data_IF_450928717151
#
_entry.id   IF_450928717151
#
_cell.length_a   1.000
_cell.length_b   1.000
_cell.length_c   1.000
_cell.angle_alpha   90.00
_cell.angle_beta   90.00
_cell.angle_gamma   90.00
#
_symmetry.space_group_name_H-M   'P 1'
#
loop_
_entity.id
_entity.type
_entity.pdbx_description
1 polymer ?
#
# COMPACT_ATOMS: atom_id res chain seq x y z
N UNK A 1 -1.86 -24.09 8.91
CA UNK A 1 -3.36 -23.78 8.19
C UNK A 1 -3.45 -22.25 9.27
N UNK A 2 -3.27 -22.04 10.85
CA UNK A 2 -4.03 -20.95 11.16
C UNK A 2 -3.58 -20.23 11.12
N UNK A 3 -2.30 -19.58 10.82
CA UNK A 3 -1.69 -17.99 10.64
C UNK A 3 -1.92 -17.50 9.14
N UNK A 4 -2.44 -18.53 8.21
CA UNK A 4 -2.33 -17.65 6.63
C UNK A 4 -4.16 -17.44 6.68
N UNK A 5 -4.92 -18.70 7.24
CA UNK A 5 -6.36 -18.33 7.31
C UNK A 5 -6.87 -17.29 8.08
N UNK A 6 -6.11 -17.29 9.54
CA UNK A 6 -6.34 -16.13 10.58
C UNK A 6 -6.67 -14.61 9.78
N UNK A 7 -5.23 -14.43 8.45
CA UNK A 7 -5.28 -12.75 7.55
C UNK A 7 -6.08 -13.13 7.20
N UNK A 8 -6.34 -13.73 6.31
CA UNK A 8 -7.47 -13.52 5.50
C UNK A 8 -8.92 -13.36 5.69
N UNK A 9 -9.67 -14.16 6.72
CA UNK A 9 -10.60 -13.90 7.65
C UNK A 9 -11.02 -13.16 8.81
N UNK A 10 -9.66 -12.49 9.09
CA UNK A 10 -9.40 -11.88 10.26
C UNK A 10 -10.30 -12.47 11.46
N UNK A 11 -10.23 -12.00 12.85
CA UNK A 11 -11.32 -12.02 13.79
C UNK A 11 -12.87 -12.98 13.56
N UNK A 12 -13.09 -12.23 12.75
CA UNK A 12 -14.60 -12.72 12.19
C UNK A 12 -14.42 -14.48 11.90
N UNK A 13 -12.84 -14.50 11.44
CA UNK A 13 -12.93 -16.29 10.35
C UNK A 13 -12.61 -17.40 11.13
N UNK A 14 -12.93 -17.17 12.29
CA UNK A 14 -12.73 -18.73 13.03
C UNK A 14 -13.51 -19.28 12.92
N UNK A 15 -14.71 -19.00 12.56
CA UNK A 15 -16.15 -19.53 11.90
C UNK A 15 -15.95 -20.23 10.98
N UNK A 16 -15.48 -19.57 10.38
CA UNK A 16 -15.45 -20.09 8.36
C UNK A 16 -14.37 -21.46 8.50
N UNK A 17 -13.20 -20.97 9.11
CA UNK A 17 -12.00 -21.39 9.77
C UNK A 17 -12.65 -23.12 10.42
N UNK A 18 -13.24 -22.72 11.12
CA UNK A 18 -13.80 -24.27 12.11
C UNK A 18 -14.65 -25.42 10.98
N UNK A 19 -15.77 -24.44 10.11
CA UNK A 19 -16.39 -24.99 9.49
C UNK A 19 -15.90 -25.69 8.16
N UNK A 20 -14.98 -25.30 7.56
CA UNK A 20 -13.62 -26.38 6.52
C UNK A 20 -12.52 -26.88 7.50
N UNK A 21 -12.40 -26.58 8.47
CA UNK A 21 -11.72 -27.99 9.44
C UNK A 21 -12.53 -29.08 9.64
N UNK A 22 -13.77 -28.66 10.20
CA UNK A 22 -15.30 -29.56 10.16
C UNK A 22 -15.31 -30.61 9.14
N UNK A 23 -15.33 -30.02 7.79
CA UNK A 23 -15.32 -30.97 6.43
C UNK A 23 -14.28 -31.72 6.26
N UNK A 24 -12.82 -31.36 5.93
CA UNK A 24 -11.78 -31.79 6.10
C UNK A 24 -11.53 -33.05 6.78
N UNK A 25 -12.07 -32.84 8.27
CA UNK A 25 -11.50 -33.72 9.31
C UNK A 25 -12.82 -35.04 8.73
N UNK A 26 -14.02 -34.89 8.10
CA UNK A 26 -14.81 -35.68 8.22
C UNK A 26 -14.69 -36.37 7.11
N UNK A 27 -13.54 -35.95 6.03
CA UNK A 27 -13.46 -36.78 4.75
C UNK A 27 -12.12 -37.35 4.30
N UNK A 28 -11.23 -36.80 5.55
CA UNK A 28 -9.64 -36.49 5.31
C UNK A 28 -8.72 -37.58 6.59
N UNK A 29 -8.83 -38.62 6.72
CA UNK A 29 -8.31 -39.48 7.89
C UNK A 29 -7.02 -39.70 7.90
N UNK A 30 -5.86 -39.77 7.07
CA UNK A 30 -4.48 -40.20 7.11
C UNK A 30 -3.97 -38.56 6.84
N UNK A 31 -2.53 -38.83 8.04
CA UNK A 31 -1.80 -37.41 7.85
C UNK A 31 -1.23 -36.82 6.82
N UNK A 32 -0.91 -37.98 5.73
CA UNK A 32 -0.69 -37.56 4.47
C UNK A 32 -1.88 -36.61 3.26
N UNK A 33 -2.58 -37.69 3.30
CA UNK A 33 -4.12 -36.66 2.95
C UNK A 33 -4.41 -35.26 3.31
N UNK A 34 -4.38 -35.00 4.26
CA UNK A 34 -4.23 -33.26 5.20
C UNK A 34 -3.47 -32.87 4.77
N UNK A 35 -2.36 -33.46 4.82
CA UNK A 35 -0.89 -32.71 4.21
C UNK A 35 -1.45 -32.36 2.93
N UNK A 36 -1.73 -32.99 1.83
CA UNK A 36 -2.06 -33.04 0.35
C UNK A 36 -3.05 -31.26 0.34
N UNK A 37 -4.43 -32.09 1.33
CA UNK A 37 -5.21 -31.26 1.61
C UNK A 37 -4.85 -29.61 1.39
N UNK A 38 -4.53 -29.97 2.78
CA UNK A 38 -3.69 -28.54 3.33
C UNK A 38 -3.02 -27.53 2.23
N UNK A 39 -1.71 -28.01 1.14
CA UNK A 39 -1.33 -27.80 0.34
C UNK A 39 -2.02 -27.19 -0.69
N UNK A 40 -3.14 -28.15 -1.22
CA UNK A 40 -3.73 -27.53 -2.57
C UNK A 40 -4.73 -26.52 -2.22
N UNK A 41 -5.33 -25.92 -0.88
CA UNK A 41 -6.11 -25.56 -0.29
C UNK A 41 -5.39 -23.94 -0.42
N UNK A 42 -4.08 -24.30 0.14
CA UNK A 42 -3.36 -22.99 0.09
C UNK A 42 -2.74 -22.38 -0.84
N UNK A 43 -2.23 -23.78 -2.18
CA UNK A 43 -2.40 -23.13 -4.14
C UNK A 43 -3.84 -21.91 -4.17
N UNK A 44 -4.52 -22.40 -3.82
CA UNK A 44 -5.77 -22.25 -4.48
C UNK A 44 -6.43 -20.63 -3.64
N UNK A 45 -5.74 -20.66 -2.43
CA UNK A 45 -6.10 -19.48 -1.52
C UNK A 45 -5.01 -18.35 -2.14
N UNK A 46 -4.12 -18.77 -2.02
CA UNK A 46 -2.95 -17.99 -2.93
C UNK A 46 -3.26 -17.63 -4.40
N UNK A 47 -3.49 -18.47 -5.26
CA UNK A 47 -4.47 -18.02 -6.40
C UNK A 47 -5.50 -16.95 -6.71
N UNK A 48 -6.37 -16.92 -5.62
CA UNK A 48 -7.65 -16.30 -5.06
C UNK A 48 -6.90 -14.89 -4.72
N UNK A 49 -5.92 -14.55 -3.64
CA UNK A 49 -5.55 -13.24 -3.15
C UNK A 49 -4.58 -12.87 -4.49
N UNK A 50 -4.16 -13.28 -5.38
CA UNK A 50 -3.44 -12.91 -6.33
C UNK A 50 -4.22 -12.25 -7.36
N UNK A 51 -5.71 -12.99 -7.43
CA UNK A 51 -6.74 -12.51 -8.57
C UNK A 51 -7.48 -11.77 -7.87
N UNK A 52 -7.67 -11.51 -6.40
CA UNK A 52 -8.25 -9.95 -5.83
C UNK A 52 -7.26 -8.91 -5.92
N UNK A 53 -6.16 -9.19 -5.74
CA UNK A 53 -5.01 -7.79 -5.66
C UNK A 53 -4.66 -7.62 -7.10
N UNK A 54 -4.90 -8.54 -8.89
CA UNK A 54 -4.72 -8.31 -9.58
C UNK A 54 -6.24 -7.12 -10.07
N UNK A 55 -7.57 -7.59 -9.35
CA UNK A 55 -8.08 -6.69 -9.84
C UNK A 55 -8.41 -5.45 -9.10
N UNK A 56 -8.11 -5.42 -8.20
CA UNK A 56 -7.68 -4.16 -7.65
C UNK A 56 -6.90 -3.33 -8.00
N UNK A 57 -5.75 -3.81 -8.51
CA UNK A 57 -4.88 -3.00 -9.31
C UNK A 57 -5.59 -2.92 -10.69
N UNK A 58 -6.21 -3.89 -11.60
CA UNK A 58 -6.64 -3.32 -12.98
C UNK A 58 -7.99 -2.08 -12.37
N UNK A 59 -8.43 -2.06 -11.08
CA UNK A 59 -9.58 -0.60 -10.78
C UNK A 59 -8.85 0.33 -10.51
N UNK A 60 -8.06 0.16 -10.09
CA UNK A 60 -7.05 1.54 -9.99
C UNK A 60 -6.55 1.95 -11.06
N UNK A 61 -6.10 0.95 -12.20
CA UNK A 61 -5.50 1.39 -13.23
C UNK A 61 -6.58 2.02 -14.29
N UNK A 62 -7.62 1.47 -14.15
CA UNK A 62 -8.85 2.18 -15.18
C UNK A 62 -9.25 3.81 -14.11
N UNK A 63 -9.20 3.82 -13.44
CA UNK A 63 -9.48 5.22 -12.21
C UNK A 63 -8.51 6.48 -12.85
N UNK A 64 -7.09 5.65 -13.22
CA UNK A 64 -6.07 6.35 -13.43
C UNK A 64 -5.95 6.49 -15.14
N UNK A 65 -6.30 6.00 -16.07
CA UNK A 65 -6.45 6.08 -17.30
C UNK A 65 -8.01 7.23 -17.86
N UNK A 66 -8.83 6.91 -16.96
CA UNK A 66 -9.94 8.09 -17.19
C UNK A 66 -9.34 9.66 -16.50
N UNK A 67 -8.32 9.05 -15.65
CA UNK A 67 -7.82 10.95 -15.09
C UNK A 67 -7.47 11.78 -15.78
N UNK A 68 -7.89 13.30 -15.77
CA UNK A 68 -7.23 14.37 -16.55
C UNK A 68 -6.12 14.31 -15.60
N UNK A 69 -5.71 15.50 -16.53
CA UNK A 69 -4.32 16.20 -16.42
C UNK A 69 -3.58 16.28 -14.67
N UNK A 70 -5.08 16.97 -14.22
CA UNK A 70 -4.86 17.09 -12.50
C UNK A 70 -5.06 15.81 -11.88
N UNK A 71 -5.08 14.70 -12.14
CA UNK A 71 -4.67 13.36 -11.03
C UNK A 71 -3.67 13.06 -11.86
N UNK A 72 -2.91 13.55 -12.99
CA UNK A 72 -1.57 12.93 -13.35
C UNK A 72 -0.35 13.87 -12.49
N UNK A 73 -0.96 15.06 -12.15
CA UNK A 73 -0.03 16.25 -11.82
C UNK A 73 -0.36 16.42 -10.75
N UNK A 74 -1.33 15.80 -9.52
CA UNK A 74 -1.39 16.02 -8.35
C UNK A 74 0.02 15.80 -7.30
N UNK A 75 0.63 14.54 -7.65
CA UNK A 75 1.89 14.10 -6.78
C UNK A 75 3.11 15.13 -6.99
N UNK A 76 3.20 15.99 -7.98
CA UNK A 76 4.42 16.97 -8.25
C UNK A 76 3.65 17.91 -8.03
N UNK A 77 2.65 18.52 -8.03
CA UNK A 77 1.75 20.21 -7.59
C UNK A 77 1.70 20.04 -6.14
N UNK A 78 1.56 19.15 -5.38
CA UNK A 78 1.69 18.72 -3.92
C UNK A 78 3.05 19.34 -3.63
N UNK A 79 4.12 18.26 -4.14
CA UNK A 79 5.63 18.80 -3.83
C UNK A 79 5.95 19.84 -4.02
N UNK A 80 5.49 20.98 -4.81
CA UNK A 80 5.76 22.72 -5.45
C UNK A 80 4.87 22.76 -4.68
N UNK A 81 3.98 23.05 -4.10
CA UNK A 81 3.31 23.32 -3.02
C UNK A 81 3.70 23.55 -1.70
N UNK A 82 3.99 21.93 -1.40
CA UNK A 82 5.25 21.87 0.00
C UNK A 82 6.70 22.69 -0.11
N UNK A 83 6.81 23.22 -0.89
CA UNK A 83 8.60 23.85 -1.29
C UNK A 83 7.88 25.34 -1.20
N UNK A 84 7.12 26.01 -1.60
CA UNK A 84 6.80 27.28 -1.67
C UNK A 84 6.09 27.46 -0.68
N UNK A 85 5.37 26.67 0.25
CA UNK A 85 5.01 26.83 1.80
C UNK A 85 6.09 27.13 2.73
N UNK A 86 7.06 26.28 2.47
CA UNK A 86 8.45 26.39 3.43
C UNK A 86 9.18 27.41 2.96
N UNK A 87 9.07 27.85 1.96
CA UNK A 87 9.71 29.57 1.18
C UNK A 87 9.14 30.27 1.82
N UNK A 88 8.00 30.36 2.16
CA UNK A 88 6.95 31.41 2.52
C UNK A 88 7.47 31.67 4.34
N UNK A 89 7.13 30.16 5.08
CA UNK A 89 7.32 30.18 6.23
C UNK A 89 8.92 31.29 6.02
N UNK A 90 10.19 30.43 5.99
CA UNK A 90 11.39 31.43 5.93
C UNK A 90 11.27 32.87 6.01
N UNK A 91 10.38 33.13 4.69
CA UNK A 91 10.33 34.55 4.85
C UNK A 91 9.44 35.43 5.90
N UNK A 92 8.52 34.73 6.07
CA UNK A 92 8.05 35.48 7.92
C UNK A 92 8.67 35.26 8.67
N UNK A 93 9.47 33.93 8.93
CA UNK A 93 10.76 33.60 10.44
C UNK A 93 11.70 35.06 10.25
N UNK A 94 11.99 35.16 8.85
CA UNK A 94 13.01 36.32 8.90
C UNK A 94 12.65 37.91 8.80
N UNK A 95 11.66 37.97 8.38
CA UNK A 95 10.27 39.16 8.32
C UNK A 95 10.12 39.95 9.66
N UNK A 96 9.38 41.29 9.01
CA UNK A 96 9.49 42.04 10.62
C UNK A 96 8.23 41.78 11.41
N UNK A 97 7.57 40.37 11.31
CA UNK A 97 6.41 40.27 11.43
C UNK A 97 6.74 38.77 13.09
N UNK A 98 6.12 39.56 14.10
CA UNK A 98 6.76 38.30 15.25
C UNK A 98 5.76 37.08 15.35
N UNK A 99 5.63 36.50 14.17
CA UNK A 99 4.77 35.70 14.31
C UNK A 99 5.79 34.17 14.40
N UNK A 100 5.70 33.47 15.63
CA UNK A 100 6.63 32.56 16.29
C UNK A 100 5.40 31.02 16.25
N UNK A 101 6.35 30.38 14.90
CA UNK A 101 5.74 29.18 14.38
C UNK A 101 6.07 28.63 15.37
N UNK A 102 5.27 27.50 16.29
CA UNK A 102 5.20 26.53 17.37
C UNK A 102 5.95 25.17 16.49
N UNK A 103 7.16 24.77 17.30
CA UNK A 103 7.98 23.81 16.82
C UNK A 103 6.90 22.61 16.29
N UNK A 104 6.23 21.99 16.89
CA UNK A 104 5.25 21.28 16.30
C UNK A 104 5.01 21.23 14.78
N UNK A 105 4.86 22.40 14.30
CA UNK A 105 4.34 22.66 12.66
C UNK A 105 5.85 22.42 12.17
N UNK A 106 6.40 23.07 12.48
CA UNK A 106 8.34 22.72 12.00
C UNK A 106 8.03 21.35 11.77
N UNK A 107 8.45 20.74 12.63
CA UNK A 107 8.66 19.30 12.90
C UNK A 107 7.47 18.74 11.84
N UNK A 108 5.96 18.86 11.85
CA UNK A 108 5.37 17.87 11.07
C UNK A 108 5.60 18.31 9.70
N UNK A 109 5.96 19.87 9.35
CA UNK A 109 6.60 20.11 7.92
C UNK A 109 7.43 19.02 7.16
N UNK A 110 8.49 19.13 8.57
CA UNK A 110 9.84 18.52 7.91
C UNK A 110 9.54 16.83 7.86
N UNK A 111 8.82 16.16 8.47
CA UNK A 111 8.18 14.72 8.29
C UNK A 111 7.67 14.61 6.94
N UNK A 112 6.51 15.60 6.87
CA UNK A 112 6.03 15.67 5.41
C UNK A 112 6.45 16.19 4.55
N UNK A 113 7.26 16.81 4.68
CA UNK A 113 8.65 16.95 3.18
C UNK A 113 9.46 15.71 2.82
N UNK A 114 10.34 15.54 3.82
CA UNK A 114 11.23 14.12 3.58
C UNK A 114 10.37 13.23 3.42
N UNK A 115 9.43 12.75 4.02
CA UNK A 115 8.16 11.94 3.15
C UNK A 115 7.69 11.79 2.05
N UNK A 116 7.59 12.65 1.50
CA UNK A 116 6.59 12.91 0.10
C UNK A 116 7.95 12.87 -0.43
N UNK A 117 8.76 14.02 -0.72
CA UNK A 117 9.92 13.88 -1.53
C UNK A 117 10.70 12.68 -1.32
N UNK A 118 11.04 11.54 -0.45
CA UNK A 118 11.40 10.34 -0.75
C UNK A 118 10.60 9.62 -1.05
N UNK A 119 8.88 9.62 -1.11
CA UNK A 119 8.25 8.61 -1.86
C UNK A 119 7.89 8.98 -3.25
N UNK A 120 8.14 10.51 -3.74
CA UNK A 120 8.13 10.61 -5.09
C UNK A 120 9.28 10.73 -6.35
N UNK A 121 10.49 10.68 -5.18
CA UNK A 121 11.80 10.55 -6.11
C UNK A 121 12.30 8.74 -6.25
N UNK A 122 11.96 8.32 -4.71
CA UNK A 122 11.85 6.64 -4.58
C UNK A 122 11.16 6.04 -5.63
N UNK A 123 9.99 6.16 -5.56
CA UNK A 123 8.58 5.37 -6.75
C UNK A 123 9.47 5.89 -7.88
N UNK A 124 9.44 7.06 -8.41
CA UNK A 124 10.16 7.39 -9.81
C UNK A 124 11.74 6.77 -10.13
N UNK A 125 12.35 6.52 -9.31
CA UNK A 125 13.74 6.35 -9.17
C UNK A 125 13.49 3.79 -9.63
N UNK A 126 12.58 3.82 -8.76
CA UNK A 126 12.01 2.20 -8.83
C UNK A 126 11.12 2.25 -10.28
N UNK A 127 10.68 2.82 -10.49
CA UNK A 127 10.11 2.73 -11.92
C UNK A 127 11.15 2.74 -13.42
N UNK A 128 11.70 4.11 -12.82
CA UNK A 128 12.67 3.87 -13.85
C UNK A 128 13.59 2.94 -14.30
N UNK A 129 14.63 2.25 -12.92
CA UNK A 129 14.87 0.73 -12.36
C UNK A 129 14.54 -0.18 -13.29
N UNK A 130 13.08 -0.65 -13.14
CA UNK A 130 12.64 -1.34 -13.69
C UNK A 130 12.15 -1.28 -14.77
N UNK A 131 12.18 -0.32 -15.49
CA UNK A 131 12.15 -0.22 -16.80
C UNK A 131 13.53 -0.61 -17.69
N UNK A 132 14.42 -0.25 -17.35
CA UNK A 132 15.75 -0.59 -17.81
C UNK A 132 16.04 -2.15 -17.80
N UNK A 133 15.73 -2.53 -16.09
CA UNK A 133 15.45 -4.32 -16.11
C UNK A 133 15.44 -5.01 -16.85
N UNK A 134 13.60 -4.22 -17.56
CA UNK A 134 12.82 -4.86 -18.50
C UNK A 134 13.33 -4.84 -19.96
N UNK A 135 14.43 -4.02 -20.08
CA UNK A 135 14.44 -3.67 -21.53
C UNK A 135 13.78 -3.05 -22.36
N UNK A 136 12.80 -1.81 -21.56
CA UNK A 136 12.10 -1.07 -22.20
C UNK A 136 12.55 0.50 -22.07
#
# INVERSE_FOLDING_TARGET
>A
MSKILAKLFGNAGGSVVEKISGVVDKFVRTKDEKAAFEKEMTEILIEAEAAMQKNVTERWKADLEHGNWLTRSVRPLVLVFLIVATVLMVFIDSGSLQFEVEEKWTDLLQLVLMTTIGAYFGGRSVEKYNKFKNGQ
#
